data_IF_480498935137
#
_entry.id   IF_480498935137
#
_cell.length_a   1.000
_cell.length_b   1.000
_cell.length_c   1.000
_cell.angle_alpha   90.00
_cell.angle_beta   90.00
_cell.angle_gamma   90.00
#
_symmetry.space_group_name_H-M   'P 1'
#
loop_
_entity.id
_entity.type
_entity.pdbx_description
1 polymer ?
#
# COMPACT_ATOMS: atom_id res chain seq x y z
N UNK A 1 2.43 10.59 -12.78
CA UNK A 1 2.95 10.98 -11.84
C UNK A 1 4.31 10.83 -12.20
N UNK A 2 5.31 11.59 -12.24
CA UNK A 2 6.19 11.87 -12.90
C UNK A 2 7.33 10.73 -12.79
N UNK A 3 8.48 9.94 -13.22
CA UNK A 3 8.74 8.72 -13.38
C UNK A 3 10.22 9.24 -12.72
N UNK A 4 11.05 8.53 -11.64
CA UNK A 4 12.01 8.53 -11.23
C UNK A 4 13.28 8.59 -12.50
N UNK A 5 14.06 9.35 -12.56
CA UNK A 5 15.36 8.95 -13.29
C UNK A 5 16.22 8.09 -12.91
N UNK A 6 16.56 7.33 -13.92
CA UNK A 6 16.88 5.76 -14.10
C UNK A 6 18.27 5.39 -13.02
N UNK A 7 18.32 4.60 -12.61
CA UNK A 7 19.53 3.79 -11.55
C UNK A 7 20.99 4.23 -12.14
N UNK A 8 21.03 3.51 -13.36
CA UNK A 8 22.66 4.06 -14.06
C UNK A 8 23.05 5.91 -13.92
N UNK A 9 21.82 6.46 -14.11
CA UNK A 9 22.32 7.81 -14.44
C UNK A 9 22.70 8.43 -13.10
N UNK A 10 22.18 7.80 -12.02
CA UNK A 10 22.41 8.12 -10.64
C UNK A 10 23.82 7.64 -10.03
N UNK A 11 23.94 6.65 -10.83
CA UNK A 11 25.43 5.66 -10.63
C UNK A 11 26.01 6.90 -11.02
N UNK A 12 25.63 7.63 -12.31
CA UNK A 12 27.68 7.94 -12.94
C UNK A 12 27.49 9.04 -12.75
N UNK A 13 26.91 9.95 -11.83
CA UNK A 13 26.32 11.55 -11.28
C UNK A 13 27.37 11.17 -9.86
N UNK A 14 26.94 10.18 -9.06
CA UNK A 14 27.60 9.88 -8.20
C UNK A 14 28.78 9.45 -8.15
N UNK A 15 29.51 8.17 -9.10
CA UNK A 15 30.80 8.16 -9.53
C UNK A 15 31.79 9.31 -10.13
N UNK A 16 30.96 10.34 -11.07
CA UNK A 16 31.94 11.79 -11.25
C UNK A 16 32.21 12.59 -9.83
N UNK A 17 31.17 12.31 -8.62
CA UNK A 17 31.33 13.30 -7.43
C UNK A 17 32.43 12.18 -6.59
N UNK A 18 32.61 11.35 -6.59
CA UNK A 18 33.44 10.31 -6.06
C UNK A 18 34.91 10.75 -6.59
N UNK A 19 35.07 10.71 -7.78
CA UNK A 19 35.86 11.30 -8.43
C UNK A 19 37.03 12.49 -8.59
N UNK A 20 35.96 13.28 -7.45
CA UNK A 20 36.18 14.84 -7.40
C UNK A 20 35.54 16.20 -7.94
N UNK A 21 34.67 15.48 -8.42
CA UNK A 21 33.46 16.94 -9.07
C UNK A 21 32.81 17.30 -8.09
N UNK A 22 32.43 18.22 -8.08
CA UNK A 22 31.25 18.92 -7.65
C UNK A 22 29.82 18.57 -8.11
N UNK A 23 28.81 18.69 -6.95
CA UNK A 23 27.29 18.25 -7.39
C UNK A 23 27.04 18.76 -8.82
N UNK A 24 27.67 20.07 -8.98
CA UNK A 24 27.37 21.10 -9.68
C UNK A 24 27.83 21.06 -11.13
N UNK A 25 29.23 20.51 -11.44
CA UNK A 25 29.81 20.04 -12.66
C UNK A 25 29.51 18.61 -13.19
N UNK A 26 29.57 17.96 -12.00
CA UNK A 26 28.72 16.31 -12.24
C UNK A 26 27.10 16.69 -12.69
N UNK A 27 26.16 17.31 -12.58
CA UNK A 27 24.77 17.62 -12.56
C UNK A 27 24.96 18.07 -14.13
N UNK A 28 26.06 19.48 -14.96
CA UNK A 28 26.38 20.16 -15.84
C UNK A 28 26.71 18.26 -16.83
N UNK A 29 27.59 18.10 -16.47
CA UNK A 29 28.32 16.46 -17.31
C UNK A 29 27.40 16.04 -17.66
N UNK A 30 26.25 15.59 -17.04
CA UNK A 30 25.00 14.28 -17.46
C UNK A 30 23.78 15.21 -17.69
N UNK A 31 23.85 16.51 -17.53
CA UNK A 31 22.57 16.96 -18.34
C UNK A 31 21.10 16.88 -17.52
N UNK A 32 21.57 17.05 -15.88
CA UNK A 32 20.68 17.15 -15.05
C UNK A 32 20.65 18.39 -14.12
N UNK A 33 19.47 18.27 -13.81
CA UNK A 33 19.35 20.03 -12.38
C UNK A 33 20.37 19.39 -11.33
N UNK A 34 21.47 20.59 -11.02
CA UNK A 34 21.92 20.51 -9.61
C UNK A 34 21.45 20.42 -8.57
N UNK A 35 20.51 20.65 -8.44
CA UNK A 35 19.52 20.25 -7.23
C UNK A 35 19.16 18.82 -6.95
N UNK A 36 19.22 18.37 -8.03
CA UNK A 36 18.93 16.44 -8.44
C UNK A 36 20.18 16.03 -7.89
N UNK A 37 21.43 16.31 -8.79
CA UNK A 37 22.51 15.94 -8.30
C UNK A 37 22.64 16.06 -6.77
N UNK A 38 22.72 17.37 -5.83
CA UNK A 38 22.92 17.49 -4.28
C UNK A 38 21.66 16.69 -3.46
N UNK A 39 20.89 16.72 -4.17
CA UNK A 39 19.65 15.32 -3.71
C UNK A 39 20.46 14.02 -3.36
N UNK A 40 20.60 13.65 -4.79
CA UNK A 40 21.33 12.25 -4.95
C UNK A 40 22.56 12.50 -3.98
N UNK A 41 23.37 12.85 -3.77
CA UNK A 41 24.60 13.02 -3.07
C UNK A 41 24.09 12.99 -1.29
N UNK A 42 23.45 14.06 -0.97
CA UNK A 42 23.03 13.93 0.18
C UNK A 42 22.40 12.70 0.82
N UNK A 43 21.19 12.05 -0.28
CA UNK A 43 20.61 10.78 0.30
C UNK A 43 21.65 9.79 0.49
N UNK A 44 22.18 9.50 -0.27
CA UNK A 44 23.66 8.75 -0.13
C UNK A 44 24.36 8.85 1.07
N UNK A 45 24.76 10.06 1.63
CA UNK A 45 25.44 10.69 2.77
C UNK A 45 24.49 10.33 3.76
N UNK A 46 23.45 10.31 3.77
CA UNK A 46 22.33 10.35 5.39
C UNK A 46 21.93 8.75 5.24
N UNK A 47 21.82 7.87 4.20
CA UNK A 47 21.04 6.66 4.19
C UNK A 47 21.72 5.79 3.88
N UNK A 48 23.43 6.10 3.62
CA UNK A 48 23.69 4.90 2.50
C UNK A 48 23.13 4.81 1.11
N UNK A 49 22.07 4.83 0.40
CA UNK A 49 21.47 4.63 -0.32
C UNK A 49 20.96 5.57 -1.19
N UNK A 50 20.66 5.32 -2.81
CA UNK A 50 20.27 6.83 -3.44
C UNK A 50 19.15 6.21 -4.46
N UNK A 51 18.77 4.92 -4.60
CA UNK A 51 17.53 4.60 -4.91
C UNK A 51 15.98 5.59 -4.77
N UNK A 52 15.48 5.66 -6.12
CA UNK A 52 14.30 6.51 -5.81
C UNK A 52 13.53 5.68 -4.40
N UNK A 53 12.61 6.64 -3.84
CA UNK A 53 11.80 6.67 -2.96
C UNK A 53 10.35 5.48 -3.64
N UNK A 54 10.24 4.68 -3.34
CA UNK A 54 8.26 4.36 -3.86
C UNK A 54 7.62 5.28 -3.83
N UNK A 55 7.22 5.01 -5.07
CA UNK A 55 6.09 5.90 -5.63
C UNK A 55 4.72 5.46 -5.51
N UNK A 56 3.55 6.03 -4.64
CA UNK A 56 2.50 5.44 -4.96
C UNK A 56 2.43 4.15 -3.78
N UNK A 57 1.57 3.60 -3.97
CA UNK A 57 0.45 2.32 -2.85
C UNK A 57 -0.50 2.94 -2.06
N UNK A 58 -0.80 2.00 -1.33
CA UNK A 58 -1.50 2.18 -0.28
C UNK A 58 -1.25 3.10 0.87
N UNK A 59 -1.49 3.99 1.17
CA UNK A 59 -0.65 4.81 2.10
C UNK A 59 -2.10 5.37 3.26
N UNK A 60 -3.38 4.32 2.92
CA UNK A 60 -4.48 5.25 3.79
C UNK A 60 -4.89 3.38 4.53
N UNK A 61 -4.41 2.46 4.24
CA UNK A 61 -4.94 1.11 4.97
C UNK A 61 -4.14 0.79 6.37
N UNK A 62 -2.69 1.04 6.61
CA UNK A 62 -1.62 0.85 6.86
C UNK A 62 -2.68 1.37 8.96
N UNK A 63 -3.36 1.77 9.41
CA UNK A 63 -4.00 1.96 10.56
C UNK A 63 -4.63 0.42 10.50
N UNK A 64 -5.57 0.44 9.35
CA UNK A 64 -6.49 -0.54 9.53
C UNK A 64 -5.87 -2.11 9.51
N UNK A 65 -4.46 -2.31 8.68
CA UNK A 65 -3.71 -3.71 8.55
C UNK A 65 -3.05 -3.32 9.99
N UNK A 66 -2.71 -2.54 10.71
CA UNK A 66 -1.66 -2.85 12.37
C UNK A 66 -3.32 -3.63 13.11
N UNK A 67 -4.22 -3.47 12.76
CA UNK A 67 -5.51 -3.81 13.47
C UNK A 67 -6.08 -4.74 13.36
N UNK A 68 -5.13 -5.62 12.02
CA UNK A 68 -6.13 -6.75 11.10
C UNK A 68 -6.69 -7.58 12.10
N UNK A 69 -6.19 -8.68 12.85
CA UNK A 69 -6.06 -9.54 13.70
C UNK A 69 -7.31 -9.20 14.53
N UNK A 70 -7.74 -7.87 15.02
CA UNK A 70 -8.75 -7.58 15.37
C UNK A 70 -9.82 -7.76 14.75
N UNK A 71 -10.17 -7.52 13.39
CA UNK A 71 -11.29 -7.28 12.93
C UNK A 71 -10.99 -8.29 12.49
N UNK A 72 -10.30 -9.72 12.09
CA UNK A 72 -10.84 -10.64 11.12
C UNK A 72 -11.04 -11.30 12.95
N UNK A 73 -10.53 -11.28 14.30
CA UNK A 73 -10.89 -12.17 15.01
C UNK A 73 -13.12 -11.77 15.34
N UNK A 74 -13.21 -10.69 15.33
CA UNK A 74 -14.61 -10.31 15.31
C UNK A 74 -15.24 -10.69 13.98
N UNK A 75 -14.73 -11.13 13.28
CA UNK A 75 -15.62 -11.51 12.03
C UNK A 75 -15.51 -12.96 12.11
N UNK A 76 -14.61 -13.86 12.13
CA UNK A 76 -14.39 -15.23 12.54
C UNK A 76 -15.57 -15.53 13.96
N UNK A 77 -15.62 -14.93 15.06
CA UNK A 77 -16.86 -14.89 16.01
C UNK A 77 -18.30 -15.19 15.16
N UNK A 78 -17.70 -13.83 14.43
CA UNK A 78 -19.77 -14.02 13.69
C UNK A 78 -19.46 -13.68 11.91
N UNK A 79 -19.46 -14.76 11.67
CA UNK A 79 -19.15 -15.22 10.37
C UNK A 79 -20.23 -14.66 9.39
N UNK A 80 -21.49 -14.61 10.08
CA UNK A 80 -22.71 -14.27 9.10
C UNK A 80 -22.91 -12.64 9.26
N UNK A 81 -22.17 -11.93 10.16
CA UNK A 81 -22.20 -10.07 10.52
C UNK A 81 -22.17 -9.59 9.19
N UNK A 82 -22.73 -8.23 8.94
CA UNK A 82 -22.70 -7.52 8.14
C UNK A 82 -21.72 -6.49 8.37
N UNK A 83 -21.31 -5.97 7.29
CA UNK A 83 -20.25 -4.56 7.32
C UNK A 83 -20.52 -3.34 7.84
N UNK A 84 -21.70 -2.77 8.22
CA UNK A 84 -22.39 -1.88 9.17
C UNK A 84 -21.98 -2.44 10.72
N UNK A 85 -22.41 -3.72 11.07
CA UNK A 85 -22.17 -4.15 12.53
C UNK A 85 -20.74 -4.17 12.80
N UNK A 86 -19.76 -4.78 11.76
CA UNK A 86 -18.59 -5.37 12.00
C UNK A 86 -17.94 -3.65 12.09
N UNK A 87 -18.33 -2.61 11.43
CA UNK A 87 -17.90 -1.15 11.62
C UNK A 87 -18.03 -0.89 12.71
N UNK A 88 -19.49 -1.14 13.47
CA UNK A 88 -19.61 -0.37 14.63
C UNK A 88 -18.57 -1.38 16.02
N UNK A 89 -18.59 -2.80 15.91
CA UNK A 89 -17.94 -3.49 16.61
C UNK A 89 -16.31 -2.81 16.38
N UNK A 90 -15.80 -2.92 15.85
CA UNK A 90 -14.46 -2.64 15.39
C UNK A 90 -14.00 -1.11 15.75
N UNK A 91 -15.22 0.08 15.53
CA UNK A 91 -15.35 1.04 16.90
C UNK A 91 -15.58 1.37 18.05
N UNK A 92 -15.86 0.13 18.51
CA UNK A 92 -16.12 -0.28 19.99
C UNK A 92 -14.94 -0.37 20.64
N UNK A 93 -13.50 -0.93 19.54
CA UNK A 93 -12.49 -1.37 20.05
C UNK A 93 -11.35 -0.11 19.41
N UNK A 94 -11.96 1.02 19.35
CA UNK A 94 -11.33 2.13 19.14
C UNK A 94 -10.61 2.45 17.59
N UNK A 95 -11.47 1.54 16.94
CA UNK A 95 -10.60 1.66 15.40
C UNK A 95 -12.00 2.43 14.54
N UNK A 96 -11.96 3.63 14.34
CA UNK A 96 -12.50 4.13 13.44
C UNK A 96 -12.47 3.54 11.87
N UNK A 97 -13.50 3.21 11.03
CA UNK A 97 -13.03 2.53 9.44
C UNK A 97 -14.76 2.81 8.75
N UNK A 98 -14.30 3.30 7.74
CA UNK A 98 -15.37 3.46 6.75
C UNK A 98 -16.04 1.69 6.34
N UNK A 99 -17.59 2.13 5.96
CA UNK A 99 -17.77 0.65 5.58
C UNK A 99 -17.31 0.22 4.13
N UNK A 100 -16.66 1.21 3.36
CA UNK A 100 -15.81 1.19 1.90
C UNK A 100 -14.35 0.39 2.48
N UNK A 101 -13.55 1.53 3.86
CA UNK A 101 -12.47 0.81 3.56
C UNK A 101 -12.32 -0.66 4.52
N UNK A 102 -13.70 -1.01 5.14
CA UNK A 102 -13.90 -2.65 5.63
C UNK A 102 -13.93 -3.18 4.17
N UNK A 103 -14.43 -3.04 3.39
CA UNK A 103 -15.42 -3.28 1.89
C UNK A 103 -13.11 -3.62 1.50
N UNK A 104 -12.68 -2.76 1.21
CA UNK A 104 -11.35 -2.77 1.01
C UNK A 104 -10.41 -3.90 1.65
N UNK A 105 -10.33 -3.82 2.59
CA UNK A 105 -9.50 -4.55 3.65
C UNK A 105 -10.03 -6.35 3.53
N UNK A 106 -11.37 -6.75 3.45
CA UNK A 106 -11.40 -8.02 2.70
C UNK A 106 -11.28 -8.33 1.48
N UNK A 107 -11.25 -7.18 0.57
CA UNK A 107 -10.61 -7.57 -0.76
C UNK A 107 -9.67 -7.84 -0.73
N UNK A 108 -8.41 -6.76 0.03
CA UNK A 108 -7.20 -6.64 -0.43
C UNK A 108 -6.28 -8.53 0.45
N UNK A 109 -7.33 -8.79 1.40
CA UNK A 109 -7.16 -10.13 2.17
C UNK A 109 -7.60 -11.91 1.34
N UNK A 110 -8.26 -10.95 0.08
CA UNK A 110 -8.76 -12.06 -0.87
C UNK A 110 -10.50 -12.83 -0.01
N UNK A 111 -10.28 -12.40 1.21
CA UNK A 111 -12.01 -12.70 1.77
C UNK A 111 -12.90 -12.21 1.28
N UNK A 112 -14.24 -13.43 0.39
CA UNK A 112 -14.63 -13.50 -0.14
C UNK A 112 -16.02 -13.91 0.76
N UNK A 113 -17.04 -13.60 0.75
CA UNK A 113 -18.22 -14.29 1.38
C UNK A 113 -18.96 -15.20 -0.07
N UNK A 114 -18.82 -16.30 0.26
CA UNK A 114 -18.94 -17.58 -0.37
C UNK A 114 -20.90 -17.29 -1.15
N UNK A 115 -20.92 -16.95 -2.23
CA UNK A 115 -22.61 -16.75 -2.72
C UNK A 115 -23.04 -18.09 -2.84
N UNK A 116 -23.88 -18.07 -1.97
CA UNK A 116 -24.99 -19.44 -2.69
C UNK A 116 -26.31 -18.11 -3.48
N UNK A 117 -26.01 -18.77 -4.39
CA UNK A 117 -27.70 -18.04 -5.43
C UNK A 117 -28.61 -18.96 -4.48
N UNK A 118 -30.02 -18.06 -4.10
CA UNK A 118 -31.32 -17.80 -3.38
C UNK A 118 -31.95 -19.07 -4.86
N UNK A 119 -31.77 -20.39 -4.31
CA UNK A 119 -32.36 -21.08 -5.06
C UNK A 119 -33.90 -21.22 -4.60
N UNK A 120 -35.06 -21.27 -5.72
CA UNK A 120 -36.34 -22.18 -4.70
C UNK A 120 -35.84 -23.09 -3.68
N UNK A 121 -36.57 -23.08 -2.64
CA UNK A 121 -37.07 -24.24 -1.98
C UNK A 121 -37.52 -25.77 -3.12
N UNK A 122 -37.11 -26.28 -3.34
CA UNK A 122 -37.76 -27.59 -3.41
C UNK A 122 -39.03 -28.19 -3.45
N UNK A 123 -39.88 -27.79 -4.06
CA UNK A 123 -41.70 -27.91 -4.03
C UNK A 123 -41.54 -29.62 -3.60
N UNK A 124 -41.42 -29.88 -2.17
CA UNK A 124 -41.85 -31.26 -1.70
C UNK A 124 -43.21 -31.64 -2.88
N UNK A 125 -42.55 -33.03 -4.15
CA UNK A 125 -43.78 -33.95 -4.15
C UNK A 125 -44.08 -34.57 -3.76
N UNK A 126 -45.72 -35.27 -4.30
CA UNK A 126 -45.56 -36.38 -3.67
C UNK A 126 -45.17 -37.84 -3.75
N UNK A 127 -44.55 -38.31 -2.57
CA UNK A 127 -44.04 -39.76 -2.46
C UNK A 127 -45.39 -40.72 -2.70
N UNK A 128 -44.90 -41.45 -3.80
CA UNK A 128 -46.35 -42.65 -3.74
C UNK A 128 -45.11 -44.04 -3.00
#
# INVERSE_FOLDING_TARGET
MGQPLSMDLRTRVLAAIDGGMSCRSAAARFGVAPSTAIRWHGQRRDTGGFAPKPQGGDMRSRRVEERRDDILAIWEARKDITLDELRDAVAAIGLTVSRVGLHRFFVRHGITRKKRPATRSSKSGPTS
#
